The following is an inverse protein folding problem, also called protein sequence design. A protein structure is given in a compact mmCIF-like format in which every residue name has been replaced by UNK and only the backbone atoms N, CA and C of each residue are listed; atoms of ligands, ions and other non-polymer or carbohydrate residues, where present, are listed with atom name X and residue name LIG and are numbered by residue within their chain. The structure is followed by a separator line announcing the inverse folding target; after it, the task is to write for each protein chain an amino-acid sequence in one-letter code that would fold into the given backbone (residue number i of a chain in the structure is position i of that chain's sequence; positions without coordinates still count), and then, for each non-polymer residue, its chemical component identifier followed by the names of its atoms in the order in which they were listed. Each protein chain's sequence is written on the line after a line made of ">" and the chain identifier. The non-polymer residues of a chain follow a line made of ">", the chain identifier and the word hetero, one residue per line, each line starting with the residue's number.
data_IF_897255939274
#
_entry.id   IF_897255939274
#
_cell.length_a   1.000
_cell.length_b   1.000
_cell.length_c   1.000
_cell.angle_alpha   90.00
_cell.angle_beta   90.00
_cell.angle_gamma   90.00
#
_symmetry.space_group_name_H-M   'P 1'
#
loop_
_entity.id
_entity.type
_entity.pdbx_description
1 polymer ?
#
# COMPACT_ATOMS: atom_id res chain seq x y z
N UNK A 1 13.23 -17.88 -4.90
CA UNK A 1 13.90 -18.89 -5.27
C UNK A 1 15.02 -19.52 -4.73
N UNK A 2 15.71 -20.66 -4.61
CA UNK A 2 16.86 -21.29 -4.02
C UNK A 2 17.56 -21.85 -5.04
N UNK A 3 18.75 -22.52 -5.05
CA UNK A 3 19.38 -23.60 -5.29
C UNK A 3 19.99 -24.15 -4.70
N UNK A 4 20.29 -25.74 -4.40
CA UNK A 4 20.39 -26.74 -3.21
C UNK A 4 21.11 -27.60 -3.92
N UNK A 5 22.17 -28.01 -3.50
CA UNK A 5 23.03 -29.04 -3.42
C UNK A 5 23.84 -29.76 -2.13
N UNK A 6 22.97 -31.53 -2.42
CA UNK A 6 23.64 -32.23 -1.11
C UNK A 6 24.81 -32.55 -1.40
N UNK A 7 25.44 -32.64 -0.54
CA UNK A 7 26.58 -33.21 0.11
C UNK A 7 26.64 -34.25 1.01
N UNK A 8 27.51 -35.15 0.73
CA UNK A 8 27.44 -36.66 1.67
C UNK A 8 28.34 -36.65 2.88
N UNK A 9 28.90 -35.33 3.14
CA UNK A 9 29.86 -35.01 4.32
C UNK A 9 29.90 -33.86 4.12
N UNK A 10 30.24 -33.46 5.64
CA UNK A 10 30.54 -31.96 6.17
C UNK A 10 31.34 -30.74 5.17
N UNK A 11 32.58 -31.97 5.01
CA UNK A 11 34.13 -32.21 4.55
C UNK A 11 33.94 -31.91 2.96
N UNK A 12 32.83 -32.57 2.43
CA UNK A 12 32.19 -32.08 0.69
C UNK A 12 31.89 -30.69 0.65
N UNK A 13 30.80 -30.75 1.81
CA UNK A 13 30.02 -29.27 1.79
C UNK A 13 31.34 -28.08 1.97
N UNK A 14 31.77 -28.26 2.77
CA UNK A 14 32.74 -27.03 2.83
C UNK A 14 33.65 -26.65 1.69
N UNK A 15 34.26 -28.20 1.16
CA UNK A 15 35.28 -28.07 0.06
C UNK A 15 34.32 -27.01 -1.34
N UNK A 16 33.39 -27.71 -1.70
CA UNK A 16 32.10 -26.74 -2.78
C UNK A 16 31.94 -25.65 -2.22
N UNK A 17 31.56 -24.74 -0.88
CA UNK A 17 31.09 -23.92 -0.69
C UNK A 17 32.29 -23.06 -0.86
N UNK A 18 33.51 -23.75 -0.91
CA UNK A 18 34.62 -22.30 -1.08
C UNK A 18 34.98 -22.62 -2.20
N UNK A 19 34.66 -23.88 -3.20
CA UNK A 19 34.99 -23.64 -4.60
C UNK A 19 33.77 -22.65 -4.98
N UNK A 20 33.38 -22.79 -4.99
CA UNK A 20 31.68 -21.64 -5.36
C UNK A 20 32.19 -20.05 -5.10
N UNK A 21 32.47 -20.03 -3.76
CA UNK A 21 32.89 -18.56 -3.34
C UNK A 21 34.05 -18.22 -4.07
N UNK A 22 35.17 -18.52 -4.18
CA UNK A 22 35.94 -18.69 -5.40
C UNK A 22 35.81 -17.87 -6.70
N UNK A 23 34.91 -18.17 -7.07
CA UNK A 23 33.95 -17.36 -8.30
C UNK A 23 33.09 -16.32 -7.96
N UNK A 24 33.40 -15.83 -6.51
CA UNK A 24 33.05 -14.43 -5.97
C UNK A 24 31.22 -14.81 -5.96
N UNK A 25 30.45 -15.98 -6.45
CA UNK A 25 29.18 -16.68 -5.62
C UNK A 25 29.01 -16.69 -4.67
N UNK A 26 27.99 -16.05 -4.15
CA UNK A 26 27.27 -16.01 -2.61
C UNK A 26 26.91 -17.68 -2.27
N UNK A 27 27.68 -18.36 -1.16
CA UNK A 27 27.08 -19.29 -1.35
C UNK A 27 27.08 -19.94 0.46
N UNK A 28 25.84 -20.45 0.77
CA UNK A 28 26.30 -21.02 2.14
C UNK A 28 25.69 -22.21 2.88
N UNK A 29 26.39 -23.11 3.93
CA UNK A 29 26.03 -24.36 4.12
C UNK A 29 24.91 -24.27 5.50
N UNK A 30 24.08 -25.45 5.08
CA UNK A 30 22.89 -25.44 6.08
C UNK A 30 22.77 -27.07 6.32
N UNK A 31 23.13 -27.60 7.51
CA UNK A 31 22.82 -29.00 8.27
C UNK A 31 21.10 -29.20 7.84
N UNK A 32 20.70 -30.12 7.41
CA UNK A 32 19.54 -31.03 7.23
C UNK A 32 19.29 -32.78 7.61
N UNK A 33 18.97 -32.51 9.13
CA UNK A 33 19.27 -33.98 9.22
C UNK A 33 20.42 -34.33 9.75
N UNK A 34 20.76 -35.60 8.41
CA UNK A 34 21.89 -36.43 8.21
C UNK A 34 22.49 -35.56 6.59
N UNK A 35 22.06 -35.05 6.13
CA UNK A 35 22.83 -33.79 5.05
C UNK A 35 23.26 -32.56 5.07
N UNK A 36 24.63 -32.59 4.52
CA UNK A 36 24.49 -30.92 4.49
C UNK A 36 24.61 -30.51 3.07
N UNK A 37 23.87 -29.39 3.26
CA UNK A 37 23.48 -28.64 2.07
C UNK A 37 24.40 -27.92 1.84
N UNK A 38 25.01 -27.73 0.51
CA UNK A 38 25.20 -26.01 -0.02
C UNK A 38 24.07 -24.89 -0.60
N UNK A 39 23.48 -24.16 -0.44
CA UNK A 39 22.74 -23.02 -0.70
C UNK A 39 22.47 -22.01 -1.83
N UNK A 40 22.10 -21.39 -2.44
CA UNK A 40 22.05 -20.18 -3.02
C UNK A 40 20.45 -19.61 -2.75
N UNK A 41 20.40 -18.54 -2.20
CA UNK A 41 19.01 -18.17 -2.17
C UNK A 41 18.70 -16.68 -3.16
N UNK A 42 19.68 -16.08 -3.66
CA UNK A 42 19.76 -14.94 -4.17
C UNK A 42 19.47 -14.70 -5.79
N UNK A 43 18.59 -14.48 -6.77
CA UNK A 43 18.46 -14.89 -7.93
C UNK A 43 20.08 -14.29 -8.73
N UNK A 44 20.60 -13.19 -8.29
CA UNK A 44 21.92 -12.91 -9.08
C UNK A 44 22.56 -14.12 -8.84
N UNK A 45 23.12 -15.07 -7.69
CA UNK A 45 24.21 -16.02 -7.44
C UNK A 45 23.77 -17.29 -8.20
N UNK A 46 22.64 -17.56 -8.04
CA UNK A 46 21.86 -18.91 -8.47
C UNK A 46 22.52 -17.95 -10.43
N UNK A 47 22.34 -17.33 -10.84
CA UNK A 47 22.67 -17.12 -12.42
C UNK A 47 24.19 -16.99 -12.95
N UNK A 48 24.88 -16.49 -11.46
CA UNK A 48 26.06 -16.36 -12.24
C UNK A 48 26.71 -17.96 -11.41
N UNK A 49 26.03 -18.73 -10.79
CA UNK A 49 26.74 -20.00 -11.25
C UNK A 49 26.34 -21.06 -11.77
N UNK A 50 25.21 -20.89 -12.17
CA UNK A 50 24.82 -21.31 -13.67
C UNK A 50 25.20 -21.06 -15.09
N UNK A 51 25.92 -19.99 -14.90
CA UNK A 51 26.91 -19.39 -16.20
C UNK A 51 28.08 -20.21 -15.85
N UNK A 52 28.53 -20.05 -14.49
CA UNK A 52 29.88 -20.69 -14.38
C UNK A 52 30.09 -22.62 -14.76
N UNK A 53 28.98 -23.25 -14.63
CA UNK A 53 29.10 -24.18 -14.61
C UNK A 53 28.59 -24.58 -16.35
N UNK A 54 28.28 -23.63 -17.26
CA UNK A 54 27.79 -23.51 -18.49
C UNK A 54 26.15 -24.29 -18.72
N UNK A 55 25.61 -24.11 -17.67
CA UNK A 55 24.20 -24.77 -17.36
C UNK A 55 23.05 -23.62 -18.38
N UNK A 56 23.83 -23.49 -19.71
CA UNK A 56 22.72 -22.08 -20.29
C UNK A 56 21.17 -22.51 -20.31
N UNK A 57 21.16 -23.41 -20.66
CA UNK A 57 19.62 -23.99 -20.89
C UNK A 57 18.50 -23.56 -19.52
N UNK A 58 19.05 -24.29 -18.36
CA UNK A 58 18.46 -23.86 -16.83
C UNK A 58 18.82 -21.96 -16.78
N UNK A 59 19.53 -22.12 -16.84
CA UNK A 59 19.88 -20.13 -16.76
C UNK A 59 18.83 -19.73 -17.57
N UNK A 60 18.42 -19.77 -18.55
CA UNK A 60 17.38 -19.31 -19.64
C UNK A 60 16.08 -19.23 -19.05
N UNK A 61 15.69 -20.50 -18.64
CA UNK A 61 14.54 -20.99 -18.31
C UNK A 61 14.45 -20.02 -16.69
N UNK A 62 15.33 -20.15 -15.49
CA UNK A 62 15.13 -19.70 -14.57
C UNK A 62 14.98 -18.09 -14.47
N UNK A 63 15.46 -17.51 -15.72
CA UNK A 63 15.43 -15.94 -16.38
C UNK A 63 14.39 -15.48 -16.58
N UNK A 64 13.59 -16.60 -17.36
CA UNK A 64 12.24 -16.59 -17.73
C UNK A 64 11.37 -16.58 -16.65
N UNK A 65 11.54 -17.62 -15.84
CA UNK A 65 10.93 -17.83 -14.80
C UNK A 65 11.12 -16.20 -13.37
N UNK A 66 11.98 -15.12 -13.15
CA UNK A 66 12.15 -14.44 -12.58
C UNK A 66 11.61 -13.21 -13.20
N UNK A 67 11.82 -13.06 -14.80
CA UNK A 67 10.99 -11.92 -15.24
C UNK A 67 9.55 -12.17 -15.19
N UNK A 68 9.21 -13.33 -15.75
CA UNK A 68 7.32 -13.22 -15.31
C UNK A 68 6.98 -12.97 -13.58
N UNK A 69 7.86 -13.40 -12.64
CA UNK A 69 7.38 -12.93 -11.13
C UNK A 69 7.79 -11.66 -10.86
N UNK A 70 8.83 -10.99 -11.82
CA UNK A 70 8.80 -9.46 -11.39
C UNK A 70 7.87 -8.16 -12.26
N UNK A 71 7.08 -8.69 -13.21
CA UNK A 71 6.13 -8.70 -14.07
C UNK A 71 4.96 -9.03 -13.24
N UNK A 72 4.16 -9.85 -12.78
CA UNK A 72 3.59 -10.22 -11.63
C UNK A 72 3.54 -9.42 -10.20
N UNK A 73 4.72 -9.29 -9.43
CA UNK A 73 4.29 -8.57 -8.76
C UNK A 73 4.62 -6.90 -8.29
N UNK A 74 5.23 -6.84 -9.89
CA UNK A 74 4.82 -5.20 -10.58
C UNK A 74 3.59 -4.78 -10.64
N UNK A 75 2.67 -6.00 -11.12
CA UNK A 75 0.96 -5.70 -11.36
C UNK A 75 0.09 -5.55 -10.14
N UNK A 76 0.90 -6.58 -9.37
CA UNK A 76 -0.05 -6.70 -8.27
C UNK A 76 0.13 -5.70 -7.35
N UNK A 77 1.18 -5.18 -7.16
CA UNK A 77 1.65 -3.75 -6.21
C UNK A 77 1.09 -2.43 -6.97
N UNK A 78 0.95 -2.35 -8.02
CA UNK A 78 -0.18 -1.25 -8.99
C UNK A 78 -1.83 -1.49 -8.48
N UNK A 79 -2.07 -2.50 -8.83
CA UNK A 79 -3.51 -2.71 -8.30
C UNK A 79 -3.73 -2.66 -7.08
N UNK A 80 -2.94 -3.41 -6.44
CA UNK A 80 -3.49 -2.98 -4.22
C UNK A 80 -2.84 -1.55 -4.14
N UNK A 81 -1.96 -0.95 -4.83
CA UNK A 81 -1.75 0.71 -4.29
C UNK A 81 -3.18 1.44 -5.19
N UNK A 82 -3.55 0.94 -6.24
CA UNK A 82 -4.38 2.03 -6.63
C UNK A 82 -6.09 1.34 -5.92
N UNK A 83 -6.18 0.00 -5.69
CA UNK A 83 -7.44 -0.33 -4.87
C UNK A 83 -7.29 0.49 -3.06
N UNK A 84 -6.14 0.56 -2.27
CA UNK A 84 -5.88 1.26 -1.50
C UNK A 84 -6.30 2.47 -1.34
N UNK A 85 -5.77 3.46 -2.64
CA UNK A 85 -6.30 4.64 -3.11
C UNK A 85 -7.80 5.17 -3.04
N UNK A 86 -8.31 4.18 -3.91
CA UNK A 86 -9.85 4.16 -4.08
C UNK A 86 -10.62 3.91 -2.72
N UNK A 87 -10.20 3.10 -1.88
CA UNK A 87 -10.77 2.78 -0.31
C UNK A 87 -10.47 3.94 0.44
N UNK A 88 -9.53 4.55 0.77
CA UNK A 88 -9.34 5.42 1.16
C UNK A 88 -10.02 6.75 0.72
N UNK A 89 -10.22 7.55 -0.54
CA UNK A 89 -11.20 8.13 -1.14
C UNK A 89 -12.42 7.73 -0.20
N UNK A 90 -13.29 6.61 -1.26
CA UNK A 90 -14.55 6.48 -0.53
C UNK A 90 -14.56 6.81 0.85
N UNK A 91 -14.07 6.15 1.73
CA UNK A 91 -14.05 6.27 3.42
C UNK A 91 -13.79 7.52 3.47
N UNK A 92 -13.55 8.32 3.18
CA UNK A 92 -13.20 9.71 3.08
C UNK A 92 -14.52 10.94 2.83
N UNK A 93 -14.64 10.15 1.76
CA UNK A 93 -16.26 10.54 1.18
C UNK A 93 -17.32 10.24 2.25
N UNK A 94 -17.17 9.29 2.16
CA UNK A 94 -18.39 8.52 3.31
C UNK A 94 -18.63 9.69 4.52
N UNK A 95 -17.67 9.25 5.02
CA UNK A 95 -17.11 10.64 6.84
C UNK A 95 -17.60 11.77 5.99
N UNK A 96 -17.18 12.39 5.44
CA UNK A 96 -17.36 13.80 4.73
C UNK A 96 -19.19 13.66 4.70
N UNK A 97 -19.70 12.96 3.84
CA UNK A 97 -21.02 13.24 4.02
C UNK A 97 -21.88 13.26 5.20
N UNK A 98 -21.62 11.83 6.25
CA UNK A 98 -21.71 11.48 7.60
C UNK A 98 -21.64 13.07 8.52
N UNK A 99 -20.60 13.75 8.64
CA UNK A 99 -20.05 14.77 9.04
C UNK A 99 -21.09 15.89 8.93
N UNK A 100 -21.63 15.79 7.64
CA UNK A 100 -22.04 17.13 6.76
C UNK A 100 -23.65 17.03 7.22
N UNK A 101 -24.02 15.56 7.02
CA UNK A 101 -25.58 15.05 7.69
C UNK A 101 -25.90 15.45 8.89
N UNK A 102 -24.24 15.20 9.85
CA UNK A 102 -24.95 15.52 11.57
C UNK A 102 -25.09 17.20 11.36
N UNK A 103 -24.11 17.98 11.22
CA UNK A 103 -24.14 19.54 11.11
C UNK A 103 -25.17 19.84 10.64
N UNK A 104 -26.08 19.31 9.42
CA UNK A 104 -27.36 19.79 9.40
C UNK A 104 -28.35 19.30 10.49
N UNK A 105 -28.27 18.19 10.59
CA UNK A 105 -29.48 17.35 11.57
C UNK A 105 -29.37 18.29 13.29
N UNK A 106 -28.53 18.56 13.46
CA UNK A 106 -28.27 19.79 14.65
C UNK A 106 -27.47 20.89 14.91
N UNK A 107 -27.16 21.41 13.98
CA UNK A 107 -26.73 23.22 14.18
C UNK A 107 -27.49 23.98 12.87
N UNK A 108 -27.84 22.90 11.80
CA UNK A 108 -28.16 23.80 10.86
C UNK A 108 -27.07 24.17 9.81
N UNK A 109 -27.21 24.77 8.44
CA UNK A 109 -25.98 25.28 7.77
C UNK A 109 -26.42 26.81 7.79
N UNK A 110 -27.36 27.26 8.44
CA UNK A 110 -27.26 28.92 8.61
C UNK A 110 -26.10 28.65 10.08
N UNK A 111 -25.82 28.34 10.66
CA UNK A 111 -24.58 28.79 11.16
C UNK A 111 -23.03 28.16 11.10
N UNK A 112 -23.38 28.15 9.89
CA UNK A 112 -21.88 28.01 9.22
C UNK A 112 -21.92 29.51 8.30
N UNK A 113 -20.24 29.93 7.69
CA UNK A 113 -20.32 30.82 7.21
C UNK A 113 -20.17 30.24 5.76
N UNK A 114 -21.18 30.78 4.85
CA UNK A 114 -21.27 31.57 3.34
C UNK A 114 -20.55 29.96 2.35
N UNK A 115 -19.51 30.27 2.48
CA UNK A 115 -18.28 29.41 1.90
C UNK A 115 -18.43 27.85 2.59
N UNK A 116 -18.88 27.44 4.16
CA UNK A 116 -18.69 26.03 4.28
C UNK A 116 -20.27 25.47 3.76
N UNK A 117 -21.12 26.32 4.21
CA UNK A 117 -22.84 26.23 3.35
C UNK A 117 -22.52 25.16 2.43
N UNK A 118 -22.06 26.40 1.46
CA UNK A 118 -22.09 26.06 0.04
C UNK A 118 -21.58 24.85 -0.28
N UNK A 119 -19.94 24.12 0.28
CA UNK A 119 -18.90 23.43 0.48
C UNK A 119 -19.94 21.93 0.51
N UNK A 120 -20.75 22.25 1.95
CA UNK A 120 -21.44 21.38 2.58
C UNK A 120 -22.95 20.87 1.91
N UNK A 121 -23.56 21.70 1.38
CA UNK A 121 -24.49 21.31 -0.10
C UNK A 121 -24.04 20.93 -0.88
N UNK A 122 -23.41 21.57 -1.48
CA UNK A 122 -22.24 20.80 -3.26
C UNK A 122 -22.03 19.01 -3.26
N UNK A 123 -21.48 19.08 -1.48
CA UNK A 123 -20.80 17.65 -1.44
C UNK A 123 -22.29 16.61 -0.63
N UNK A 124 -22.89 17.33 -0.39
CA UNK A 124 -24.14 15.89 -0.29
C UNK A 124 -25.03 15.85 -1.63
N UNK A 125 -24.83 16.99 -2.69
CA UNK A 125 -25.44 16.72 -4.02
C UNK A 125 -24.85 15.74 -4.55
N UNK A 126 -23.65 15.58 -4.74
CA UNK A 126 -22.38 15.16 -4.99
C UNK A 126 -21.42 14.27 -4.33
N UNK A 127 -21.89 13.24 -3.56
CA UNK A 127 -21.22 12.46 -2.22
C UNK A 127 -20.10 11.75 -3.45
N UNK A 128 -19.80 11.26 -4.67
CA UNK A 128 -18.94 9.97 -5.00
C UNK A 128 -17.82 10.59 -5.99
N UNK A 129 -18.24 12.46 -6.38
CA UNK A 129 -17.50 13.29 -7.02
C UNK A 129 -15.72 13.46 -6.46
N UNK A 130 -15.20 13.52 -7.11
CA UNK A 130 -13.75 13.50 -6.81
C UNK A 130 -13.56 15.04 -6.38
N UNK A 131 -12.72 15.18 -5.05
CA UNK A 131 -12.46 16.88 -4.23
C UNK A 131 -11.79 17.67 -5.70
N UNK A 132 -11.05 17.50 -6.99
CA UNK A 132 -11.00 18.32 -7.84
C UNK A 132 -12.01 18.46 -8.61
N UNK A 133 -13.05 17.89 -9.31
CA UNK A 133 -14.33 18.09 -9.53
C UNK A 133 -15.20 18.80 -8.66
N UNK A 134 -15.66 18.11 -7.90
CA UNK A 134 -15.98 18.98 -6.58
C UNK A 134 -15.86 19.98 -6.63
N UNK A 135 -15.09 20.67 -7.17
CA UNK A 135 -14.05 22.19 -6.65
C UNK A 135 -14.93 23.34 -8.02
N UNK A 136 -15.00 22.55 -8.74
CA UNK A 136 -15.25 22.61 -9.96
C UNK A 136 -17.03 23.23 -9.83
N UNK A 137 -17.31 22.71 -9.23
CA UNK A 137 -19.02 22.74 -8.47
C UNK A 137 -18.90 24.14 -7.96
N UNK A 138 -18.91 24.58 -7.53
CA UNK A 138 -18.51 25.48 -6.39
C UNK A 138 -18.96 27.02 -7.61
N UNK A 139 -19.39 28.39 -6.54
CA UNK A 139 -19.89 29.38 -7.58
C UNK A 139 -18.55 30.20 -7.39
N UNK A 140 -17.83 29.69 -6.84
CA UNK A 140 -16.08 30.41 -6.40
C UNK A 140 -15.19 28.73 -7.29
N UNK A 141 -15.16 28.73 -8.29
CA UNK A 141 -14.24 27.06 -8.06
C UNK A 141 -12.73 27.52 -7.34
N UNK A 142 -12.40 26.38 -7.04
CA UNK A 142 -11.60 25.75 -6.20
C UNK A 142 -10.98 24.63 -6.89
N UNK A 143 -9.76 24.61 -5.92
CA UNK A 143 -8.57 23.42 -6.62
C UNK A 143 -8.52 22.47 -5.44
N UNK A 144 -8.12 21.10 -5.29
CA UNK A 144 -8.20 20.56 -4.70
C UNK A 144 -8.17 20.59 -3.39
N UNK A 145 -6.36 21.34 -2.82
CA UNK A 145 -6.64 21.74 -1.79
C UNK A 145 -7.59 23.07 -0.80
N UNK A 146 -8.31 23.68 -1.60
CA UNK A 146 -9.18 24.13 -0.87
C UNK A 146 -10.35 23.34 -0.50
N UNK A 147 -10.92 22.51 -1.70
CA UNK A 147 -12.07 22.19 -1.11
C UNK A 147 -11.61 21.10 -0.37
N UNK A 148 -10.35 20.30 -0.04
CA UNK A 148 -9.84 19.55 1.36
C UNK A 148 -10.03 20.67 2.32
N UNK A 149 -9.51 21.85 2.31
CA UNK A 149 -9.39 22.58 3.34
C UNK A 149 -10.68 22.89 4.01
N UNK A 150 -11.94 23.10 3.18
CA UNK A 150 -13.72 23.69 3.51
C UNK A 150 -14.08 22.02 4.61
N UNK A 151 -13.79 21.05 3.39
CA UNK A 151 -14.27 19.58 4.19
C UNK A 151 -13.68 19.12 5.53
N UNK A 152 -12.28 19.61 5.86
CA UNK A 152 -11.82 19.35 7.20
C UNK A 152 -12.31 20.32 8.11
N UNK A 153 -12.69 21.54 7.75
CA UNK A 153 -13.12 21.90 8.84
C UNK A 153 -14.58 22.18 9.14
N UNK A 154 -15.39 21.61 8.25
CA UNK A 154 -16.47 20.93 8.18
C UNK A 154 -16.45 19.58 9.23
N UNK A 155 -15.65 18.50 9.24
CA UNK A 155 -15.43 17.97 10.09
C UNK A 155 -14.84 17.68 11.29
N UNK A 156 -14.49 19.27 11.30
CA UNK A 156 -13.69 19.44 12.63
C UNK A 156 -15.05 20.47 13.56
N UNK A 157 -15.74 20.83 12.87
CA UNK A 157 -17.66 21.62 13.32
C UNK A 157 -18.15 19.83 13.51
N UNK A 158 -18.12 19.57 13.29
CA UNK A 158 -18.95 18.05 13.40
C UNK A 158 -18.30 17.56 14.19
N UNK A 159 -17.15 17.29 14.56
CA UNK A 159 -16.26 16.55 15.94
C UNK A 159 -17.04 16.99 16.87
N UNK A 160 -16.53 18.37 17.15
CA UNK A 160 -16.40 19.85 18.34
C UNK A 160 -18.07 19.61 18.88
N UNK A 161 -19.50 19.63 17.87
CA UNK A 161 -20.68 19.52 18.28
C UNK A 161 -20.68 18.15 18.80
N UNK A 162 -20.88 16.83 18.26
CA UNK A 162 -20.67 15.88 19.16
C UNK A 162 -20.14 15.56 20.06
N UNK A 163 -18.69 16.22 20.89
CA UNK A 163 -18.30 16.18 21.83
C UNK A 163 -19.15 17.17 22.98
N UNK A 164 -19.68 18.60 22.35
CA UNK A 164 -20.79 19.34 23.51
C UNK A 164 -22.04 18.08 23.92
N UNK A 165 -21.92 17.46 22.39
CA UNK A 165 -23.32 16.39 22.91
C UNK A 165 -23.51 15.48 23.47
N UNK A 166 -22.53 14.84 23.87
CA UNK A 166 -21.94 14.01 24.51
C UNK A 166 -21.88 14.13 26.20
N UNK A 167 -20.96 15.62 26.28
CA UNK A 167 -20.88 16.48 27.50
C UNK A 167 -22.79 16.72 28.15
N UNK A 168 -23.68 17.33 27.47
CA UNK A 168 -24.84 17.68 27.87
C UNK A 168 -25.47 16.56 28.61
N UNK A 169 -25.75 15.24 27.82
CA UNK A 169 -25.98 13.60 27.52
C UNK A 169 -25.34 13.54 28.99
N UNK A 170 -24.68 13.52 29.40
CA UNK A 170 -23.44 13.04 30.89
C UNK A 170 -23.95 13.70 31.96
N UNK A 171 -24.67 15.18 31.81
CA UNK A 171 -25.00 15.77 33.14
C UNK A 171 -26.38 15.97 33.13
N UNK A 172 -27.23 15.23 32.61
CA UNK A 172 -28.76 15.23 32.59
C UNK A 172 -29.30 13.39 32.84
N UNK A 173 -28.09 12.36 33.20
CA UNK A 173 -27.96 11.13 33.51
C UNK A 173 -27.26 11.06 35.02
#
# INVERSE_FOLDING_TARGET
>A
YHLEMMAGSREKAEGLCRLIQSFQVEAKIVERKTNYIVYMKEGAAIVDFLNIIGAHKALMEFENVRILKEMRNSINRKVNCEAANIKKTVSAASRQVEDIQYIRDTIGFESLSENLAEMAKVRLAHPDVPLKELGGLLETPLGKSGVNHRLRKLSEIAQNQREKDAQLEEKND
#
